data_IF_283717177716
#
_entry.id   IF_283717177716
#
_cell.length_a   1.000
_cell.length_b   1.000
_cell.length_c   1.000
_cell.angle_alpha   90.00
_cell.angle_beta   90.00
_cell.angle_gamma   90.00
#
_symmetry.space_group_name_H-M   'P 1'
#
loop_
_entity.id
_entity.type
_entity.pdbx_description
1 polymer ?
#
# COMPACT_ATOMS: atom_id res chain seq x y z
N UNK A 1 0.44 -11.94 25.67
CA UNK A 1 0.88 -13.62 25.27
C UNK A 1 1.59 -13.38 24.08
N UNK A 2 1.80 -14.75 23.43
CA UNK A 2 2.77 -14.58 22.02
C UNK A 2 1.73 -14.54 21.06
N UNK A 3 2.37 -13.66 19.96
CA UNK A 3 1.55 -13.59 18.97
C UNK A 3 1.82 -14.65 18.17
N UNK A 4 0.80 -15.44 17.18
CA UNK A 4 0.68 -16.81 16.21
C UNK A 4 1.59 -16.13 15.18
N UNK A 5 1.55 -15.22 14.47
CA UNK A 5 2.01 -14.42 13.51
C UNK A 5 2.46 -12.98 13.07
N UNK A 6 3.68 -12.58 13.05
CA UNK A 6 4.22 -11.20 13.51
C UNK A 6 4.77 -10.90 11.94
N UNK A 7 4.61 -9.64 11.50
CA UNK A 7 4.75 -9.21 9.85
C UNK A 7 5.34 -8.10 10.21
N UNK A 8 6.84 -7.95 10.07
CA UNK A 8 7.38 -6.53 9.70
C UNK A 8 7.58 -6.13 8.12
N UNK A 9 7.08 -5.24 7.84
CA UNK A 9 7.09 -4.70 6.60
C UNK A 9 5.94 -4.49 5.98
N UNK A 10 5.94 -3.12 5.45
CA UNK A 10 4.40 -2.48 4.57
C UNK A 10 4.28 -2.19 2.98
N UNK A 11 5.67 -3.04 2.49
CA UNK A 11 5.25 -3.08 1.04
C UNK A 11 4.33 -4.20 0.37
N UNK A 12 4.17 -4.56 -0.75
CA UNK A 12 3.11 -5.53 -1.18
C UNK A 12 3.37 -6.88 -0.76
N UNK A 13 4.12 -7.39 0.25
CA UNK A 13 4.37 -8.87 0.86
C UNK A 13 4.07 -8.54 1.93
N UNK A 14 4.11 -7.65 3.11
CA UNK A 14 3.78 -7.76 3.79
C UNK A 14 2.06 -7.44 3.81
N UNK A 15 1.90 -6.79 3.62
CA UNK A 15 -0.13 -6.76 2.92
C UNK A 15 -0.28 -8.09 2.73
N UNK A 16 0.27 -8.33 1.53
CA UNK A 16 -0.38 -9.48 0.98
C UNK A 16 -0.35 -10.86 2.05
N UNK A 17 0.61 -10.99 2.85
CA UNK A 17 0.78 -11.96 3.63
C UNK A 17 -0.51 -11.71 5.10
N UNK A 18 -0.66 -10.06 5.48
CA UNK A 18 -1.74 -9.77 6.42
C UNK A 18 -2.44 -9.98 5.81
N UNK A 19 -3.46 -9.59 4.79
CA UNK A 19 -4.40 -10.10 4.01
C UNK A 19 -4.48 -11.51 4.59
N UNK A 20 -3.63 -12.28 3.98
CA UNK A 20 -3.72 -14.67 4.07
C UNK A 20 -3.75 -15.10 5.40
N UNK A 21 -3.44 -14.12 6.47
CA UNK A 21 -3.00 -14.26 7.55
C UNK A 21 -4.32 -14.14 8.18
N UNK A 22 -4.99 -12.99 8.38
CA UNK A 22 -5.93 -12.25 9.09
C UNK A 22 -7.35 -13.21 8.24
N UNK A 23 -7.78 -13.43 7.24
CA UNK A 23 -8.79 -14.36 6.66
C UNK A 23 -8.48 -15.74 7.12
N UNK A 24 -7.41 -16.22 7.46
CA UNK A 24 -7.28 -17.50 8.05
C UNK A 24 -7.57 -17.68 9.42
N UNK A 25 -7.70 -16.60 9.97
CA UNK A 25 -8.57 -15.97 11.61
C UNK A 25 -6.86 -16.66 12.63
N UNK A 26 -5.64 -15.71 12.29
CA UNK A 26 -4.36 -16.17 12.98
C UNK A 26 -4.04 -14.62 13.54
N UNK A 27 -4.88 -13.83 13.24
CA UNK A 27 -4.32 -12.08 14.06
C UNK A 27 -3.23 -12.00 13.94
N UNK A 28 -2.92 -11.37 12.68
CA UNK A 28 -1.61 -11.03 12.89
C UNK A 28 -1.17 -9.54 13.21
N UNK A 29 -0.19 -9.74 13.56
CA UNK A 29 0.74 -8.47 14.00
C UNK A 29 1.41 -7.55 12.97
N UNK A 30 1.05 -6.28 12.50
CA UNK A 30 2.20 -6.07 11.46
C UNK A 30 2.46 -4.44 11.93
N UNK A 31 3.56 -4.55 11.81
CA UNK A 31 4.64 -3.13 11.77
C UNK A 31 4.79 -2.65 10.74
N UNK A 32 4.42 -1.82 10.26
CA UNK A 32 4.34 -1.17 9.06
C UNK A 32 5.49 0.21 8.90
N UNK A 33 6.20 0.08 10.11
CA UNK A 33 7.38 1.46 10.19
C UNK A 33 6.51 2.69 10.49
N UNK A 34 7.44 3.39 10.32
CA UNK A 34 7.14 4.75 11.75
C UNK A 34 7.71 6.45 10.78
N UNK A 35 6.57 6.87 10.20
CA UNK A 35 6.63 8.37 9.70
C UNK A 35 7.52 8.96 10.49
N UNK A 36 9.11 8.92 10.54
CA UNK A 36 9.56 9.91 11.17
C UNK A 36 10.86 10.27 10.14
N UNK A 37 11.31 11.45 10.46
CA UNK A 37 12.73 11.90 9.98
C UNK A 37 13.97 10.87 9.39
N UNK A 38 13.89 10.52 10.42
CA UNK A 38 15.23 9.42 10.55
C UNK A 38 14.96 8.48 9.38
N UNK A 39 13.75 7.76 9.36
CA UNK A 39 13.05 7.14 8.42
C UNK A 39 13.10 7.58 6.94
N UNK A 40 12.49 8.48 6.90
CA UNK A 40 12.64 9.60 5.52
C UNK A 40 14.22 9.79 4.90
N UNK A 41 15.09 9.73 5.87
CA UNK A 41 16.74 10.01 5.32
C UNK A 41 17.19 8.60 5.01
N UNK A 42 16.75 7.38 5.74
CA UNK A 42 16.96 6.10 5.80
C UNK A 42 16.29 5.64 4.43
N UNK A 43 15.54 6.19 3.61
CA UNK A 43 14.32 5.88 2.52
C UNK A 43 13.68 4.71 2.99
N UNK A 44 13.18 4.72 4.37
CA UNK A 44 12.55 3.59 5.10
C UNK A 44 11.48 3.88 5.50
N UNK A 45 10.69 4.66 4.93
CA UNK A 45 9.07 4.86 5.27
C UNK A 45 7.82 4.37 4.88
N UNK A 46 7.10 3.95 5.43
CA UNK A 46 5.88 3.05 5.49
C UNK A 46 6.10 3.12 3.94
N UNK A 47 4.86 1.58 3.46
CA UNK A 47 4.53 1.56 2.29
C UNK A 47 5.59 1.08 1.62
N UNK A 48 6.73 0.88 1.64
CA UNK A 48 7.59 0.02 0.88
C UNK A 48 8.45 0.83 -0.65
N UNK A 49 8.90 0.64 -1.02
CA UNK A 49 9.65 0.76 -2.41
C UNK A 49 8.42 1.60 -3.53
N UNK A 50 7.62 0.85 -3.40
CA UNK A 50 6.09 1.58 -4.72
C UNK A 50 5.70 2.72 -4.21
N UNK A 51 5.34 3.09 -3.14
CA UNK A 51 5.38 4.15 -2.89
C UNK A 51 5.94 5.86 -2.98
N UNK A 52 7.03 5.51 -3.76
CA UNK A 52 8.30 5.79 -4.40
C UNK A 52 8.26 6.11 -5.57
N UNK A 53 7.63 5.42 -6.47
CA UNK A 53 7.20 5.44 -7.78
C UNK A 53 6.18 6.69 -8.36
N UNK A 54 6.16 6.76 -9.37
CA UNK A 54 5.46 7.75 -10.34
C UNK A 54 3.90 6.90 -11.07
N UNK A 55 4.60 5.72 -11.61
CA UNK A 55 3.75 4.50 -12.48
C UNK A 55 4.15 2.78 -12.05
N UNK A 56 3.32 2.47 -12.13
CA UNK A 56 3.79 0.93 -11.94
C UNK A 56 2.48 0.47 -12.93
N UNK A 57 3.67 0.01 -14.12
CA UNK A 57 3.06 -0.31 -15.50
C UNK A 57 2.52 -2.01 -15.67
N UNK A 58 3.17 -2.91 -14.76
CA UNK A 58 3.76 -4.54 -14.70
C UNK A 58 2.86 -5.15 -13.63
N UNK A 59 1.85 -4.06 -13.01
CA UNK A 59 1.20 -5.08 -11.72
C UNK A 59 -0.26 -5.19 -12.56
N UNK A 60 -0.27 -6.89 -12.15
CA UNK A 60 -1.71 -7.13 -12.99
C UNK A 60 -3.03 -6.78 -12.12
N UNK A 61 -3.61 -6.47 -13.28
CA UNK A 61 -5.22 -5.92 -12.68
C UNK A 61 -5.59 -4.57 -12.96
N UNK A 62 -4.29 -3.64 -13.17
CA UNK A 62 -4.29 -2.72 -13.53
C UNK A 62 -3.74 -2.19 -14.86
N UNK A 63 -4.47 -2.56 -15.80
CA UNK A 63 -4.15 -1.84 -16.93
C UNK A 63 -4.32 -0.29 -17.30
N UNK A 64 -3.43 -0.04 -18.76
CA UNK A 64 -3.05 1.45 -18.42
C UNK A 64 -4.78 2.08 -19.17
N UNK A 65 -4.91 3.29 -18.44
CA UNK A 65 -5.99 3.94 -18.57
C UNK A 65 -6.35 4.80 -17.41
N UNK A 66 -7.66 5.43 -17.57
CA UNK A 66 -8.04 6.63 -16.36
C UNK A 66 -8.56 5.95 -15.56
N UNK A 67 -8.13 5.34 -13.99
CA UNK A 67 -8.89 4.76 -12.98
C UNK A 67 -9.45 5.14 -12.09
N UNK A 68 -9.37 7.25 -12.49
CA UNK A 68 -9.43 7.49 -11.28
C UNK A 68 -10.82 7.23 -10.82
N UNK A 69 -12.37 7.26 -10.98
CA UNK A 69 -13.40 6.51 -10.77
C UNK A 69 -13.04 4.98 -9.71
N UNK A 70 -12.53 4.15 -10.34
CA UNK A 70 -12.42 2.95 -9.33
C UNK A 70 -11.33 3.35 -7.86
N UNK A 71 -10.41 4.20 -8.35
CA UNK A 71 -9.45 4.95 -7.26
C UNK A 71 -10.13 5.56 -6.25
N UNK A 72 -11.32 6.63 -6.21
CA UNK A 72 -12.33 7.04 -5.40
C UNK A 72 -13.28 6.36 -5.04
N UNK A 73 -13.73 5.14 -5.42
CA UNK A 73 -14.56 4.28 -4.77
C UNK A 73 -14.01 2.90 -3.83
N UNK A 74 -12.63 3.23 -4.31
CA UNK A 74 -12.20 1.99 -3.25
C UNK A 74 -11.09 2.23 -1.81
N UNK A 75 -10.59 3.65 -2.49
CA UNK A 75 -9.81 4.34 -1.43
C UNK A 75 -10.84 5.07 -0.54
N UNK A 76 -10.03 5.17 0.63
CA UNK A 76 -10.65 5.80 1.70
C UNK A 76 -10.98 7.10 1.59
N UNK A 77 -11.79 8.29 1.18
CA UNK A 77 -11.49 9.78 1.13
C UNK A 77 -10.97 10.99 1.48
N UNK A 78 -10.79 10.44 3.12
CA UNK A 78 -10.02 10.80 3.67
C UNK A 78 -8.23 10.83 3.45
N UNK A 79 -7.95 9.47 2.89
CA UNK A 79 -6.73 9.74 2.14
C UNK A 79 -6.25 9.97 0.81
N UNK A 80 -7.29 9.89 -0.03
CA UNK A 80 -7.83 9.82 -1.02
C UNK A 80 -7.16 11.34 -1.61
N UNK A 81 -8.19 11.97 -1.07
CA UNK A 81 -8.18 14.00 -0.74
C UNK A 81 -6.69 14.26 -0.92
N UNK A 82 -5.57 13.33 -0.42
CA UNK A 82 -4.18 14.09 -0.02
C UNK A 82 -3.17 13.59 -1.35
N UNK A 83 -4.20 12.47 -2.17
CA UNK A 83 -3.17 11.83 -3.02
C UNK A 83 -3.40 12.77 -4.13
N UNK A 84 -1.95 12.46 -5.16
CA UNK A 84 -1.88 13.48 -6.34
C UNK A 84 -2.48 13.25 -7.19
N UNK A 85 -3.04 14.29 -8.10
CA UNK A 85 -4.23 13.46 -9.10
C UNK A 85 -3.89 12.37 -10.16
N UNK A 86 -4.46 11.58 -10.43
CA UNK A 86 -4.13 10.49 -11.02
C UNK A 86 -3.82 10.84 -12.85
N UNK A 87 -3.07 10.53 -12.93
CA UNK A 87 -2.24 10.49 -14.35
C UNK A 87 -2.86 10.27 -15.87
N UNK A 88 -3.81 9.29 -15.65
CA UNK A 88 -4.55 8.58 -16.51
C UNK A 88 -3.66 7.89 -17.83
N UNK A 89 -2.97 7.26 -16.92
CA UNK A 89 -1.48 6.30 -17.32
C UNK A 89 -1.70 5.23 -16.89
N UNK A 90 -1.23 4.85 -16.15
CA UNK A 90 -1.12 3.88 -15.24
C UNK A 90 -1.42 4.05 -13.64
N UNK A 91 -1.90 2.74 -12.97
CA UNK A 91 -1.51 3.03 -11.36
C UNK A 91 -0.42 3.99 -10.68
N UNK A 92 -0.28 4.63 -9.93
CA UNK A 92 0.77 4.89 -9.42
C UNK A 92 1.38 4.49 -8.35
N UNK A 93 2.61 4.46 -7.88
CA UNK A 93 2.95 3.37 -6.63
C UNK A 93 1.91 3.84 -5.91
N UNK A 94 2.18 4.84 -5.02
CA UNK A 94 1.02 5.40 -3.81
C UNK A 94 -0.13 4.95 -4.11
N UNK A 95 -1.24 4.94 -5.16
CA UNK A 95 -2.32 4.57 -5.05
C UNK A 95 -2.58 3.11 -5.00
N UNK A 96 -1.57 2.70 -5.81
CA UNK A 96 -1.32 0.84 -5.46
C UNK A 96 -1.01 0.37 -4.09
N UNK A 97 -0.01 1.08 -3.83
CA UNK A 97 0.26 0.60 -2.16
C UNK A 97 -1.11 1.18 -0.88
N UNK A 98 -1.91 2.27 -1.30
CA UNK A 98 -3.39 2.36 -0.61
C UNK A 98 -4.04 1.28 -0.63
N UNK A 99 -4.42 0.91 -2.06
CA UNK A 99 -5.34 -0.28 -2.05
C UNK A 99 -5.47 -1.49 -1.34
N UNK A 100 -3.64 -1.82 -1.36
CA UNK A 100 -3.12 -3.05 -0.84
C UNK A 100 -3.24 -3.11 0.71
N UNK A 101 -3.22 -1.69 1.05
CA UNK A 101 -3.39 -1.92 2.94
C UNK A 101 -4.64 -1.80 3.30
N UNK A 102 -5.74 -2.12 2.72
CA UNK A 102 -7.03 -2.50 3.03
C UNK A 102 -6.98 -3.92 3.57
#
# INVERSE_FOLDING_TARGET
MAERVTIIGSGPAGWTSAIYTARANLEPLVYEGAFTEDNRLKGTLPLGQLAQTTEVENYPGFPAGDLTAYLDSSIEESKRKYMAPHGKHGVSGPELMELMRQ
#
